data_IF_149925356249
#
_entry.id   IF_149925356249
#
_cell.length_a   1.000
_cell.length_b   1.000
_cell.length_c   1.000
_cell.angle_alpha   90.00
_cell.angle_beta   90.00
_cell.angle_gamma   90.00
#
_symmetry.space_group_name_H-M   'P 1'
#
loop_
_entity.id
_entity.type
_entity.pdbx_description
1 polymer ?
#
# COMPACT_ATOMS: atom_id res chain seq x y z
N UNK A 1 -22.97 49.06 54.43
CA UNK A 1 -21.72 48.16 54.05
C UNK A 1 -21.68 46.83 53.69
N UNK A 2 -22.01 45.97 54.89
CA UNK A 2 -21.70 44.46 54.81
C UNK A 2 -23.20 43.99 53.52
N UNK A 3 -24.02 44.06 53.53
CA UNK A 3 -25.04 43.70 52.59
C UNK A 3 -24.30 43.22 51.00
N UNK A 4 -23.46 44.96 50.48
CA UNK A 4 -23.03 44.97 48.83
C UNK A 4 -22.11 44.03 48.94
N UNK A 5 -20.85 44.07 50.20
CA UNK A 5 -19.62 43.45 49.75
C UNK A 5 -20.38 41.74 49.60
N UNK A 6 -21.48 41.03 50.18
CA UNK A 6 -21.61 39.56 50.23
C UNK A 6 -22.79 39.26 48.67
N UNK A 7 -23.14 40.53 48.48
CA UNK A 7 -23.53 40.48 47.08
C UNK A 7 -22.63 40.56 45.62
N UNK A 8 -21.80 41.30 46.08
CA UNK A 8 -20.24 41.40 44.84
C UNK A 8 -19.41 39.87 45.11
N UNK A 9 -19.64 39.13 46.47
CA UNK A 9 -18.70 37.70 46.29
C UNK A 9 -19.78 36.63 45.57
N UNK A 10 -21.31 36.87 46.13
CA UNK A 10 -22.01 35.87 45.40
C UNK A 10 -21.62 36.39 43.54
N UNK A 11 -21.72 37.23 43.28
CA UNK A 11 -21.75 37.64 41.70
C UNK A 11 -20.64 37.26 41.25
N UNK A 12 -19.29 37.63 41.67
CA UNK A 12 -17.98 37.09 41.55
C UNK A 12 -17.77 35.49 41.15
N UNK A 13 -18.73 34.73 42.22
CA UNK A 13 -18.64 33.33 42.19
C UNK A 13 -19.17 32.50 41.23
N UNK A 14 -20.70 33.31 41.06
CA UNK A 14 -21.48 32.99 39.58
C UNK A 14 -20.46 33.16 38.29
N UNK A 15 -19.91 34.02 38.18
CA UNK A 15 -18.84 34.36 37.15
C UNK A 15 -18.17 33.46 36.51
N UNK A 16 -17.30 33.11 37.78
CA UNK A 16 -16.47 32.10 37.83
C UNK A 16 -16.63 30.36 37.37
N UNK A 17 -18.35 30.53 38.09
CA UNK A 17 -18.44 29.16 37.69
C UNK A 17 -18.58 28.80 36.58
N UNK A 18 -19.71 29.75 35.72
CA UNK A 18 -19.62 30.10 34.17
C UNK A 18 -18.87 29.61 33.62
N UNK A 19 -17.31 30.32 33.84
CA UNK A 19 -16.51 30.32 33.35
C UNK A 19 -16.02 29.09 33.26
N UNK A 20 -16.02 28.52 34.28
CA UNK A 20 -15.00 26.82 34.57
C UNK A 20 -15.99 25.76 33.94
N UNK A 21 -17.51 25.83 33.47
CA UNK A 21 -18.64 25.30 33.13
C UNK A 21 -18.25 25.31 31.87
N UNK A 22 -17.90 26.50 30.69
CA UNK A 22 -18.09 27.06 29.62
C UNK A 22 -16.01 26.40 28.94
N UNK A 23 -15.52 26.35 30.29
CA UNK A 23 -13.78 25.97 29.72
C UNK A 23 -14.24 24.02 29.77
N UNK A 24 -14.78 23.27 30.36
CA UNK A 24 -15.17 21.89 30.24
C UNK A 24 -16.30 21.70 29.05
N UNK A 25 -16.74 22.34 28.92
CA UNK A 25 -17.21 21.84 27.31
C UNK A 25 -16.63 22.20 26.43
N UNK A 26 -15.97 23.47 26.01
CA UNK A 26 -15.16 23.75 25.50
C UNK A 26 -13.72 22.72 24.55
N UNK A 27 -13.33 21.95 26.08
CA UNK A 27 -12.54 20.68 26.42
C UNK A 27 -12.89 19.58 26.01
N UNK A 28 -13.96 19.46 26.65
CA UNK A 28 -15.27 18.32 25.41
C UNK A 28 -15.55 18.20 23.95
N UNK A 29 -15.61 19.29 23.67
CA UNK A 29 -15.95 19.74 21.83
C UNK A 29 -14.67 19.98 21.20
N UNK A 30 -13.24 20.08 21.50
CA UNK A 30 -12.17 19.66 21.14
C UNK A 30 -11.46 18.63 21.05
N UNK A 31 -12.31 17.62 22.33
CA UNK A 31 -11.61 16.25 22.50
C UNK A 31 -12.71 15.57 21.33
N UNK A 32 -13.95 15.74 20.95
CA UNK A 32 -14.53 15.09 19.88
C UNK A 32 -14.29 15.11 18.87
N UNK A 33 -13.67 17.00 18.25
CA UNK A 33 -13.44 17.03 17.36
C UNK A 33 -11.65 16.07 16.69
N UNK A 34 -11.12 16.28 17.71
CA UNK A 34 -10.04 15.51 17.35
C UNK A 34 -10.01 13.81 17.34
N UNK A 35 -11.24 13.81 18.17
CA UNK A 35 -11.11 11.92 17.72
C UNK A 35 -12.20 11.59 16.37
N UNK A 36 -12.89 12.83 16.33
CA UNK A 36 -13.90 12.42 14.99
C UNK A 36 -12.74 12.60 13.54
N UNK A 37 -11.66 13.45 13.54
CA UNK A 37 -10.40 13.76 12.55
C UNK A 37 -10.06 12.50 12.39
N UNK A 38 -9.54 12.12 14.13
CA UNK A 38 -8.52 10.66 13.52
C UNK A 38 -9.32 9.85 13.07
N UNK A 39 -10.74 9.13 13.24
CA UNK A 39 -11.39 8.32 13.05
C UNK A 39 -11.73 8.29 11.25
N UNK A 40 -11.86 10.10 10.86
CA UNK A 40 -12.01 9.55 9.43
C UNK A 40 -10.51 9.59 8.78
N UNK A 41 -9.49 10.07 9.59
CA UNK A 41 -8.43 9.32 9.35
C UNK A 41 -7.75 8.21 9.05
N UNK A 42 -7.91 7.82 10.15
CA UNK A 42 -7.60 6.01 10.01
C UNK A 42 -8.69 5.07 8.68
N UNK A 43 -9.49 5.57 8.93
CA UNK A 43 -11.13 5.14 7.58
C UNK A 43 -10.22 5.06 6.45
N UNK A 44 -10.07 6.62 5.97
CA UNK A 44 -8.74 7.15 4.74
C UNK A 44 -7.77 6.51 4.49
N UNK A 45 -7.36 5.97 5.43
CA UNK A 45 -5.94 5.16 5.80
C UNK A 45 -5.91 3.51 5.38
N UNK A 46 -7.04 3.13 6.00
CA UNK A 46 -7.62 1.67 5.79
C UNK A 46 -8.59 1.46 4.70
N UNK A 47 -8.92 2.46 4.11
CA UNK A 47 -9.95 2.40 2.72
C UNK A 47 -8.79 2.01 2.00
N UNK A 48 -7.98 2.72 1.59
CA UNK A 48 -6.40 2.90 0.79
C UNK A 48 -5.99 1.92 1.01
N UNK A 49 -5.94 0.53 1.99
CA UNK A 49 -5.15 -0.28 1.99
C UNK A 49 -5.81 -2.11 1.65
N UNK A 50 -7.12 -1.18 1.42
CA UNK A 50 -8.04 -2.84 0.79
C UNK A 50 -7.48 -3.50 -0.18
N UNK A 51 -6.80 -4.73 0.58
CA UNK A 51 -6.35 -5.81 -0.69
C UNK A 51 -7.59 -6.28 -1.24
N UNK A 52 -7.60 -5.92 -2.48
CA UNK A 52 -8.90 -7.30 -3.18
C UNK A 52 -8.64 -8.46 -3.56
N UNK A 53 -8.91 -9.35 -2.34
CA UNK A 53 -8.69 -10.99 -2.20
C UNK A 53 -9.58 -11.49 -2.69
N UNK A 54 -9.88 -11.64 -4.03
CA UNK A 54 -11.11 -12.22 -4.29
C UNK A 54 -11.08 -13.84 -4.26
N UNK A 55 -11.41 -14.27 -3.28
CA UNK A 55 -11.27 -15.91 -3.30
C UNK A 55 -13.08 -16.77 -3.39
N UNK A 56 -12.75 -17.68 -4.62
CA UNK A 56 -13.49 -18.60 -5.08
C UNK A 56 -13.78 -19.75 -4.98
N UNK A 57 -14.23 -20.59 -4.40
CA UNK A 57 -14.37 -21.99 -3.63
C UNK A 57 -13.35 -22.40 -2.92
N UNK A 58 -12.87 -21.22 -1.60
CA UNK A 58 -11.88 -21.58 -0.93
C UNK A 58 -10.56 -21.12 -1.05
N UNK A 59 -10.61 -20.60 -2.58
CA UNK A 59 -9.15 -20.53 -2.94
C UNK A 59 -8.39 -19.23 -3.16
N UNK A 60 -7.50 -18.72 -3.22
CA UNK A 60 -6.93 -17.25 -2.75
C UNK A 60 -7.04 -16.94 -4.55
N UNK A 61 -7.33 -16.43 -5.37
CA UNK A 61 -6.80 -15.67 -6.46
C UNK A 61 -5.77 -15.01 -6.62
N UNK A 62 -4.79 -15.17 -7.63
CA UNK A 62 -4.18 -13.67 -7.82
C UNK A 62 -4.92 -12.43 -7.80
N UNK A 63 -3.68 -11.45 -7.91
CA UNK A 63 -4.43 -9.66 -8.17
C UNK A 63 -4.07 -10.33 -9.51
N UNK A 64 -5.35 -9.81 -10.47
CA UNK A 64 -5.29 -9.69 -11.66
C UNK A 64 -5.15 -8.27 -12.15
N UNK A 65 -5.87 -7.11 -11.28
CA UNK A 65 -5.65 -5.64 -11.66
C UNK A 65 -5.83 -5.27 -9.94
N UNK A 66 -5.68 -4.06 -10.03
CA UNK A 66 -5.63 -2.95 -8.99
C UNK A 66 -6.35 -1.58 -9.84
N UNK A 67 -7.50 -1.64 -8.44
CA UNK A 67 -8.19 -0.21 -8.73
C UNK A 67 -7.69 0.96 -8.76
N UNK A 68 -7.76 1.66 -9.70
CA UNK A 68 -6.81 3.00 -9.66
C UNK A 68 -7.68 3.84 -10.41
N UNK A 69 -8.11 5.24 -10.32
CA UNK A 69 -8.48 6.05 -11.32
C UNK A 69 -7.34 6.53 -12.41
N UNK A 70 -6.12 6.46 -12.12
CA UNK A 70 -4.92 6.86 -13.27
C UNK A 70 -4.79 5.77 -14.49
N UNK A 71 -4.69 6.23 -15.48
CA UNK A 71 -4.43 5.23 -16.75
C UNK A 71 -2.85 4.80 -16.70
N UNK A 72 -3.03 3.63 -15.77
CA UNK A 72 -1.64 2.95 -15.43
C UNK A 72 -1.66 1.33 -16.15
N UNK A 73 -0.63 0.96 -16.84
CA UNK A 73 -0.55 -0.66 -16.81
C UNK A 73 0.81 -1.04 -16.37
N UNK A 74 0.69 -2.56 -15.68
CA UNK A 74 2.00 -3.06 -15.76
C UNK A 74 2.24 -4.14 -16.62
N UNK A 75 3.69 -3.95 -16.79
CA UNK A 75 4.31 -4.97 -18.03
C UNK A 75 5.13 -5.57 -17.39
N UNK A 76 5.20 -7.01 -17.86
CA UNK A 76 5.94 -8.25 -17.31
C UNK A 76 6.47 -8.88 -19.08
N UNK A 77 8.00 -9.82 -18.47
CA UNK A 77 8.41 -10.33 -19.60
C UNK A 77 8.51 -11.95 -18.57
N UNK A 78 7.96 -12.91 -19.49
CA UNK A 78 8.54 -14.24 -18.82
C UNK A 78 9.61 -14.92 -20.12
N UNK A 79 10.75 -14.80 -19.27
CA UNK A 79 12.44 -15.53 -19.47
C UNK A 79 12.15 -16.64 -19.27
N UNK A 80 12.32 -17.70 -20.00
CA UNK A 80 12.16 -19.09 -20.14
C UNK A 80 12.99 -20.17 -21.04
N UNK A 81 13.28 -19.36 -22.31
CA UNK A 81 13.85 -20.12 -23.30
C UNK A 81 14.48 -18.62 -24.22
N UNK A 82 16.03 -18.94 -24.55
CA UNK A 82 16.58 -17.92 -25.52
C UNK A 82 16.83 -17.03 -24.68
N UNK A 83 17.47 -16.07 -25.15
CA UNK A 83 18.21 -14.85 -24.93
C UNK A 83 18.93 -13.86 -25.72
N UNK A 84 17.97 -14.03 -27.40
CA UNK A 84 18.43 -13.42 -28.37
C UNK A 84 18.24 -12.02 -28.10
N UNK A 85 17.15 -11.36 -28.03
CA UNK A 85 16.17 -10.45 -27.95
C UNK A 85 16.49 -9.32 -26.55
N UNK A 86 16.92 -9.94 -25.58
CA UNK A 86 17.08 -9.86 -24.52
C UNK A 86 17.69 -8.28 -24.06
N UNK A 87 19.01 -8.11 -24.93
CA UNK A 87 19.33 -6.61 -24.86
C UNK A 87 18.16 -5.96 -25.77
N UNK A 88 18.12 -6.42 -27.06
CA UNK A 88 16.94 -5.03 -27.75
C UNK A 88 16.00 -4.67 -26.81
N UNK A 89 15.02 -5.45 -26.00
CA UNK A 89 13.86 -5.30 -24.85
C UNK A 89 14.50 -4.22 -23.99
N UNK A 90 15.99 -4.76 -23.57
CA UNK A 90 16.26 -3.93 -22.63
C UNK A 90 16.73 -2.03 -23.67
N UNK A 91 17.30 -1.82 -24.94
CA UNK A 91 17.01 -1.00 -25.39
C UNK A 91 16.09 -0.17 -25.69
N UNK A 92 15.28 -0.69 -25.86
CA UNK A 92 13.55 -0.21 -26.16
C UNK A 92 12.81 -0.02 -24.63
N UNK A 93 12.96 -0.59 -23.38
CA UNK A 93 12.62 -0.20 -22.50
C UNK A 93 13.48 0.94 -21.92
N UNK A 94 14.49 0.85 -21.81
CA UNK A 94 15.40 2.30 -21.99
C UNK A 94 15.10 3.72 -23.08
N UNK A 95 15.38 3.37 -23.67
CA UNK A 95 14.72 4.60 -25.04
C UNK A 95 13.24 4.98 -24.43
N UNK A 96 12.27 4.29 -23.68
CA UNK A 96 10.94 4.80 -23.21
C UNK A 96 10.70 5.35 -22.15
N UNK A 97 11.83 5.24 -21.47
CA UNK A 97 12.19 5.36 -19.62
C UNK A 97 10.84 4.46 -19.36
N UNK A 98 10.83 3.36 -19.52
CA UNK A 98 9.46 2.23 -18.80
C UNK A 98 10.57 0.81 -18.34
N UNK A 99 10.16 0.68 -16.56
CA UNK A 99 10.43 -0.25 -15.65
C UNK A 99 9.47 -0.76 -15.95
N UNK A 100 10.41 -2.18 -15.77
CA UNK A 100 8.84 -3.86 -16.08
C UNK A 100 9.63 -4.75 -14.62
N UNK A 101 8.61 -5.66 -14.87
CA UNK A 101 9.20 -7.09 -13.97
C UNK A 101 9.59 -8.00 -15.39
N UNK A 102 10.66 -8.96 -15.21
CA UNK A 102 11.34 -9.75 -15.68
C UNK A 102 10.85 -11.18 -14.87
N UNK A 103 10.05 -11.82 -14.98
CA UNK A 103 9.55 -13.26 -14.12
C UNK A 103 10.56 -14.44 -15.09
N UNK A 104 11.67 -14.85 -14.60
CA UNK A 104 12.64 -15.72 -15.02
C UNK A 104 12.61 -17.42 -14.45
N UNK A 105 13.04 -18.17 -15.58
CA UNK A 105 13.04 -19.89 -14.70
C UNK A 105 14.63 -19.68 -14.08
N UNK A 106 14.35 -20.83 -13.09
CA UNK A 106 15.95 -20.52 -12.63
C UNK A 106 17.04 -21.27 -13.48
N UNK A 107 16.31 -22.16 -14.76
CA UNK A 107 17.43 -22.56 -15.58
C UNK A 107 17.69 -21.69 -16.49
N UNK A 108 16.90 -20.42 -17.22
CA UNK A 108 16.94 -19.48 -17.97
C UNK A 108 18.32 -19.00 -16.82
N UNK A 109 17.81 -18.25 -15.88
CA UNK A 109 19.04 -17.39 -14.47
C UNK A 109 20.46 -18.25 -14.60
N UNK A 110 20.44 -19.84 -14.61
CA UNK A 110 21.79 -20.64 -14.88
C UNK A 110 21.91 -20.40 -16.15
N UNK A 111 21.41 -20.32 -17.09
CA UNK A 111 21.80 -20.14 -18.32
C UNK A 111 22.55 -18.90 -18.92
N UNK A 112 21.88 -18.15 -18.75
CA UNK A 112 22.20 -16.48 -19.18
C UNK A 112 22.68 -16.02 -17.56
N UNK A 113 23.61 -16.16 -16.90
CA UNK A 113 23.82 -14.99 -15.42
C UNK A 113 24.00 -13.62 -15.82
N UNK A 114 24.63 -13.02 -16.85
CA UNK A 114 25.01 -12.17 -17.58
C UNK A 114 24.03 -10.91 -17.78
N UNK A 115 22.74 -11.49 -18.36
CA UNK A 115 21.70 -10.95 -18.82
C UNK A 115 21.12 -10.71 -18.13
N UNK A 116 20.48 -11.37 -17.05
CA UNK A 116 19.79 -11.35 -15.04
C UNK A 116 20.60 -9.93 -14.52
N UNK A 117 21.40 -9.71 -14.78
CA UNK A 117 22.50 -8.88 -14.16
C UNK A 117 22.11 -7.46 -15.12
N UNK A 118 21.77 -7.71 -16.17
CA UNK A 118 21.77 -6.21 -17.06
C UNK A 118 20.34 -6.20 -17.03
N UNK A 119 19.30 -7.11 -16.79
CA UNK A 119 17.96 -6.34 -16.90
C UNK A 119 17.92 -5.83 -15.14
N UNK A 120 19.00 -6.60 -14.16
CA UNK A 120 19.17 -5.64 -12.64
C UNK A 120 19.52 -4.32 -12.60
N UNK A 121 20.82 -3.85 -13.62
CA UNK A 121 21.45 -2.49 -14.05
C UNK A 121 20.63 -1.87 -14.34
N UNK A 122 19.79 -2.47 -15.41
CA UNK A 122 18.83 -1.50 -15.77
C UNK A 122 17.81 -0.98 -15.32
N UNK A 123 17.62 -2.02 -13.80
CA UNK A 123 16.93 -1.10 -12.98
C UNK A 123 15.20 -1.68 -12.91
N UNK A 124 15.34 -2.76 -14.07
CA UNK A 124 14.04 -3.34 -13.80
C UNK A 124 13.98 -4.47 -12.58
N UNK A 125 12.34 -4.82 -12.22
CA UNK A 125 12.09 -5.88 -11.24
C UNK A 125 12.31 -7.08 -11.44
N UNK A 126 13.15 -8.12 -10.72
CA UNK A 126 13.57 -9.73 -10.44
C UNK A 126 12.01 -10.11 -9.91
N UNK A 127 11.18 -11.35 -10.67
CA UNK A 127 10.49 -11.91 -10.53
C UNK A 127 11.12 -13.47 -10.37
N UNK A 128 10.08 -14.24 -9.93
CA UNK A 128 10.37 -15.95 -10.05
C UNK A 128 9.21 -16.54 -10.94
N UNK A 129 9.96 -17.42 -12.08
CA UNK A 129 8.63 -18.19 -12.84
C UNK A 129 8.69 -19.62 -12.87
N UNK A 130 9.48 -20.22 -11.39
CA UNK A 130 9.60 -21.31 -11.39
C UNK A 130 10.84 -21.94 -11.70
N UNK A 131 11.29 -22.99 -11.67
CA UNK A 131 12.79 -23.68 -11.63
C UNK A 131 12.97 -23.74 -13.22
N UNK A 132 12.02 -24.41 -13.63
CA UNK A 132 11.92 -25.20 -15.33
C UNK A 132 10.53 -25.49 -16.00
N UNK A 133 9.84 -24.47 -15.65
CA UNK A 133 8.59 -24.05 -16.06
C UNK A 133 7.42 -25.41 -16.53
N UNK A 134 7.42 -26.42 -15.46
CA UNK A 134 6.72 -27.74 -14.90
C UNK A 134 5.46 -27.51 -15.62
N UNK A 135 4.18 -28.33 -15.29
CA UNK A 135 2.98 -28.20 -14.99
C UNK A 135 3.15 -28.72 -13.56
N UNK A 136 2.67 -27.32 -12.57
CA UNK A 136 2.01 -27.74 -11.44
C UNK A 136 1.44 -28.63 -10.63
N UNK A 137 0.33 -28.73 -11.61
CA UNK A 137 -0.46 -29.47 -10.97
C UNK A 137 -0.48 -31.02 -11.29
N UNK A 138 0.85 -31.30 -11.67
CA UNK A 138 0.85 -32.50 -12.22
C UNK A 138 2.36 -33.22 -11.22
N UNK A 139 2.51 -31.99 -10.27
CA UNK A 139 3.83 -32.05 -9.67
C UNK A 139 3.61 -32.86 -8.03
N UNK A 140 4.19 -33.20 -7.20
CA UNK A 140 3.86 -34.02 -5.81
C UNK A 140 3.99 -32.14 -5.06
N UNK A 141 3.66 -32.56 -3.76
CA UNK A 141 3.49 -31.07 -3.26
C UNK A 141 5.29 -31.01 -2.47
N UNK A 142 6.66 -31.90 -2.68
CA UNK A 142 7.62 -31.82 -2.47
C UNK A 142 8.37 -31.32 -3.31
N UNK A 143 7.59 -31.67 -5.20
CA UNK A 143 8.17 -31.12 -6.02
C UNK A 143 7.82 -29.48 -6.75
N UNK A 144 6.67 -28.92 -5.75
CA UNK A 144 6.26 -27.51 -6.39
C UNK A 144 7.12 -26.61 -5.48
#
# INVERSE_FOLDING_TARGET
>A
MRKLIKLEKISTNCKNIQKKWNKKWLTRGIFTCVAAIALIGSYRYISGIVKVSSNVNGKELPIYCVQTDEKKVALSFDAAWGNDDTQRILDILKEHNVHVTFFMTGGWVESYPDDVKAIYEAGHDLGNHSQNHKNMSQLSDEEK
#
